data_IF_357073682307
#
_entry.id   IF_357073682307
#
_cell.length_a   1.000
_cell.length_b   1.000
_cell.length_c   1.000
_cell.angle_alpha   90.00
_cell.angle_beta   90.00
_cell.angle_gamma   90.00
#
_symmetry.space_group_name_H-M   'P 1'
#
loop_
_entity.id
_entity.type
_entity.pdbx_description
1 polymer ?
#
# COMPACT_ATOMS: atom_id res chain seq x y z
N UNK A 1 -4.73 6.81 22.04
CA UNK A 1 -5.53 6.63 21.40
C UNK A 1 -5.69 4.83 20.98
N UNK A 2 -6.68 4.10 21.45
CA UNK A 2 -6.63 2.52 21.27
C UNK A 2 -7.13 1.91 19.94
N UNK A 3 -7.96 3.03 19.27
CA UNK A 3 -8.88 2.15 18.00
C UNK A 3 -7.52 2.27 16.67
N UNK A 4 -6.65 3.18 16.69
CA UNK A 4 -5.82 3.10 15.66
C UNK A 4 -4.80 1.80 15.60
N UNK A 5 -4.73 1.54 16.84
CA UNK A 5 -3.67 0.13 17.04
C UNK A 5 -4.90 -0.82 16.74
N UNK A 6 -5.87 -1.34 17.13
CA UNK A 6 -6.82 -2.54 16.80
C UNK A 6 -6.78 -2.41 15.30
N UNK A 7 -7.24 -1.08 14.67
CA UNK A 7 -7.61 -1.05 13.07
C UNK A 7 -5.79 -1.61 12.18
N UNK A 8 -4.76 -1.78 12.60
CA UNK A 8 -3.87 -1.95 12.36
C UNK A 8 -3.69 -3.35 12.19
N UNK A 9 -4.33 -3.90 13.76
CA UNK A 9 -4.18 -5.69 14.38
C UNK A 9 -4.94 -6.19 13.71
N UNK A 10 -6.27 -5.64 12.96
CA UNK A 10 -7.32 -6.38 12.67
C UNK A 10 -7.36 -6.49 11.41
N UNK A 11 -6.45 -6.17 10.65
CA UNK A 11 -6.50 -5.90 8.58
C UNK A 11 -6.06 -7.26 8.68
N UNK A 12 -7.05 -8.09 7.91
CA UNK A 12 -6.42 -9.37 7.82
C UNK A 12 -5.63 -9.71 6.77
N UNK A 13 -3.99 -10.24 7.14
CA UNK A 13 -3.37 -10.44 6.40
C UNK A 13 -4.01 -11.25 5.27
N UNK A 14 -4.27 -10.62 4.45
CA UNK A 14 -5.45 -11.17 3.50
C UNK A 14 -4.48 -12.22 3.20
N UNK A 15 -5.21 -13.58 3.47
CA UNK A 15 -4.73 -14.66 2.98
C UNK A 15 -5.90 -15.32 1.40
N UNK A 16 -5.08 -15.81 0.96
CA UNK A 16 -4.99 -16.22 -0.73
C UNK A 16 -5.64 -15.04 -1.49
N UNK A 17 -5.10 -14.89 -2.94
CA UNK A 17 -5.76 -14.67 -4.19
C UNK A 17 -6.87 -14.38 -4.47
N UNK A 18 -7.21 -13.02 -4.10
CA UNK A 18 -8.86 -12.21 -4.32
C UNK A 18 -8.33 -12.02 -6.22
N UNK A 19 -9.45 -12.43 -7.02
CA UNK A 19 -8.91 -11.49 -7.81
C UNK A 19 -8.97 -10.29 -8.36
N UNK A 20 -8.38 -9.33 -9.14
CA UNK A 20 -8.08 -8.08 -8.78
C UNK A 20 -9.51 -6.96 -9.34
N UNK A 21 -9.91 -6.70 -7.51
CA UNK A 21 -10.88 -6.12 -7.86
C UNK A 21 -10.62 -4.63 -7.80
N UNK A 22 -11.02 -4.34 -9.38
CA UNK A 22 -10.51 -2.78 -9.63
C UNK A 22 -10.75 -1.36 -8.75
N UNK A 23 -11.71 -1.95 -7.65
CA UNK A 23 -11.32 -0.74 -6.77
C UNK A 23 -10.90 -0.81 -5.40
N UNK A 24 -10.58 -2.59 -5.05
CA UNK A 24 -9.18 -2.61 -4.30
C UNK A 24 -7.88 -2.32 -5.00
N UNK A 25 -7.43 -2.07 -6.69
CA UNK A 25 -6.33 -1.56 -6.65
C UNK A 25 -6.26 -0.03 -6.86
N UNK A 26 -8.09 0.88 -7.11
CA UNK A 26 -7.81 1.97 -7.40
C UNK A 26 -7.80 2.62 -5.95
N UNK A 27 -7.85 1.87 -4.51
CA UNK A 27 -7.66 2.31 -3.04
C UNK A 27 -6.42 2.23 -2.52
N UNK A 28 -6.13 1.32 -3.17
CA UNK A 28 -4.09 0.77 -3.12
C UNK A 28 -3.39 1.90 -3.88
N UNK A 29 -3.43 2.33 -4.85
CA UNK A 29 -3.37 3.30 -5.51
C UNK A 29 -3.45 4.78 -4.87
N UNK A 30 -4.36 4.83 -4.76
CA UNK A 30 -4.72 6.52 -3.92
C UNK A 30 -4.16 6.24 -2.63
N UNK A 31 -4.20 5.13 -2.23
CA UNK A 31 -2.98 5.16 -0.47
C UNK A 31 -1.50 5.43 -1.07
N UNK A 32 -1.18 4.74 -2.45
CA UNK A 32 0.04 5.33 -2.22
C UNK A 32 0.51 6.86 -2.47
N UNK A 33 -0.42 7.45 -3.20
CA UNK A 33 -0.45 9.08 -3.34
C UNK A 33 -0.56 9.42 -2.03
N UNK A 34 -1.37 9.14 -1.01
CA UNK A 34 -1.60 9.73 0.64
C UNK A 34 0.21 9.42 0.68
N UNK A 35 0.62 8.20 0.81
CA UNK A 35 1.82 8.23 1.17
C UNK A 35 3.13 9.06 0.82
N UNK A 36 3.01 8.97 -0.73
CA UNK A 36 4.01 10.09 -1.54
C UNK A 36 3.91 10.83 -0.68
N UNK A 37 3.13 11.86 -0.77
CA UNK A 37 2.60 13.20 -0.11
C UNK A 37 2.76 13.58 1.05
N UNK A 38 2.89 12.85 2.31
CA UNK A 38 3.37 12.53 3.16
C UNK A 38 4.16 12.35 3.21
N UNK A 39 5.06 11.90 2.86
CA UNK A 39 6.85 11.56 3.08
C UNK A 39 7.32 12.84 2.69
N UNK A 40 6.91 13.79 1.50
CA UNK A 40 7.40 14.61 1.17
C UNK A 40 7.53 15.55 2.65
N UNK A 41 6.13 15.70 3.03
CA UNK A 41 5.94 16.51 4.22
C UNK A 41 6.76 16.24 5.23
N UNK A 42 7.14 14.73 5.88
CA UNK A 42 7.94 14.56 6.75
C UNK A 42 9.35 14.64 6.25
N UNK A 43 9.56 14.31 4.99
CA UNK A 43 10.82 14.68 4.33
C UNK A 43 11.73 15.83 4.45
N UNK A 44 10.89 16.80 4.97
CA UNK A 44 11.42 18.05 4.56
C UNK A 44 11.50 18.96 5.80
N UNK A 45 10.49 18.18 6.95
CA UNK A 45 10.06 18.97 8.52
C UNK A 45 10.04 17.82 9.69
N UNK A 46 10.08 16.75 9.27
CA UNK A 46 9.32 15.74 9.86
C UNK A 46 10.49 15.18 11.28
N UNK A 47 10.51 14.78 12.15
CA UNK A 47 11.43 13.91 13.39
C UNK A 47 12.14 12.56 11.98
N UNK A 48 13.10 11.93 12.33
CA UNK A 48 13.31 11.04 11.67
C UNK A 48 12.40 9.64 12.02
N UNK A 49 11.83 9.28 13.49
CA UNK A 49 11.13 8.45 13.58
C UNK A 49 9.93 8.14 13.25
N UNK A 50 9.19 9.26 12.72
CA UNK A 50 8.01 9.21 11.41
C UNK A 50 8.66 8.88 10.01
N UNK A 51 9.66 9.14 10.07
CA UNK A 51 10.24 9.20 8.33
C UNK A 51 10.09 7.69 7.67
N UNK A 52 11.16 7.02 9.12
CA UNK A 52 11.25 5.31 8.70
C UNK A 52 10.54 4.28 8.47
N UNK A 53 8.97 4.42 9.44
CA UNK A 53 8.21 3.68 9.57
C UNK A 53 7.19 3.92 7.62
N UNK A 54 7.03 5.53 7.37
CA UNK A 54 6.46 5.83 6.32
C UNK A 54 6.98 5.60 4.58
N UNK A 55 8.80 5.52 5.07
CA UNK A 55 9.35 4.87 3.81
C UNK A 55 9.30 3.37 3.87
N UNK A 56 8.99 2.33 4.93
CA UNK A 56 9.12 1.17 4.97
C UNK A 56 7.24 1.42 4.69
N UNK A 57 6.37 1.92 5.17
CA UNK A 57 4.66 1.73 4.86
C UNK A 57 4.99 1.68 2.55
N UNK A 58 5.81 2.81 1.98
CA UNK A 58 5.86 2.93 0.51
C UNK A 58 6.23 1.70 -0.21
N UNK A 59 7.17 1.24 0.37
CA UNK A 59 7.71 0.16 0.45
C UNK A 59 7.07 -0.95 0.07
N UNK A 60 5.77 -1.60 0.79
CA UNK A 60 5.00 -2.60 0.51
C UNK A 60 4.14 -2.31 -0.04
N UNK A 61 3.54 -1.10 -0.23
CA UNK A 61 2.30 -0.99 -1.36
C UNK A 61 2.82 -0.79 -2.38
N UNK A 62 4.06 -0.32 -2.72
CA UNK A 62 5.17 -0.12 -3.98
C UNK A 62 5.13 -1.76 -4.88
N UNK A 63 5.53 -3.16 -3.73
CA UNK A 63 5.53 -4.07 -3.77
C UNK A 63 4.29 -5.04 -4.07
N UNK A 64 2.78 -4.66 -3.51
CA UNK A 64 2.37 -4.90 -3.83
C UNK A 64 1.04 -4.67 -5.01
N UNK A 65 1.22 -3.05 -5.42
CA UNK A 65 1.29 -2.39 -6.57
C UNK A 65 1.98 -3.14 -8.08
N UNK A 66 3.06 -3.70 -8.05
CA UNK A 66 3.47 -4.36 -8.54
C UNK A 66 3.42 -5.64 -8.89
N UNK A 67 2.95 -6.34 -7.94
CA UNK A 67 2.39 -8.00 -8.02
C UNK A 67 1.31 -7.57 -8.91
N UNK A 68 -0.25 -6.77 -8.77
CA UNK A 68 -0.76 -6.86 -8.70
C UNK A 68 -0.92 -6.42 -10.80
N UNK A 69 0.28 -5.36 -10.88
CA UNK A 69 0.44 -4.76 -12.80
C UNK A 69 1.22 -6.22 -13.25
N UNK A 70 1.89 -6.83 -12.48
CA UNK A 70 2.22 -8.11 -12.70
C UNK A 70 1.53 -9.52 -13.61
N UNK A 71 0.54 -9.63 -12.28
CA UNK A 71 -0.80 -10.58 -12.38
C UNK A 71 -1.96 -9.93 -13.84
N UNK A 72 -2.16 -8.60 -14.06
CA UNK A 72 -2.62 -8.50 -14.92
C UNK A 72 -2.20 -8.81 -16.02
N UNK A 73 -0.93 -8.10 -16.35
CA UNK A 73 0.02 -8.77 -17.42
C UNK A 73 0.08 -9.92 -17.54
N UNK A 74 -0.05 -10.87 -17.28
CA UNK A 74 -0.25 -12.88 -16.97
C UNK A 74 -1.65 -13.09 -17.96
N UNK A 75 -2.40 -12.60 -17.16
CA UNK A 75 -4.12 -13.19 -18.13
C UNK A 75 -4.04 -12.41 -19.46
N UNK A 76 -3.87 -11.42 -20.42
CA UNK A 76 -3.86 -10.57 -21.39
C UNK A 76 -3.09 -11.53 -22.50
N UNK A 77 -2.52 -12.56 -22.09
CA UNK A 77 -1.57 -13.34 -23.07
C UNK A 77 -1.96 -14.60 -23.48
N UNK A 78 -3.42 -14.84 -22.99
CA UNK A 78 -3.54 -15.99 -23.35
C UNK A 78 -4.81 -16.63 -23.80
N UNK A 79 -4.63 -16.80 -25.24
CA UNK A 79 -5.47 -17.33 -26.00
C UNK A 79 -5.12 -16.89 -27.76
#
# INVERSE_FOLDING_TARGET
MPKLRHDIETVPAAAGAAPADPGAQAALRRLAEICIEAHGIVAREGPAEVRLPLEALLGRIGRRLGDVDAGARGEAGGD
#
